data_IF_293931250745
#
_entry.id   IF_293931250745
#
_cell.length_a   1.000
_cell.length_b   1.000
_cell.length_c   1.000
_cell.angle_alpha   90.00
_cell.angle_beta   90.00
_cell.angle_gamma   90.00
#
_symmetry.space_group_name_H-M   'P 1'
#
loop_
_entity.id
_entity.type
_entity.pdbx_description
1 polymer ?
#
# COMPACT_ATOMS: atom_id res chain seq x y z
N UNK A 1 56.09 10.69 15.10
CA UNK A 1 55.05 10.76 14.66
C UNK A 1 53.78 9.69 14.05
N UNK A 2 52.83 9.43 14.45
CA UNK A 2 51.63 8.37 14.26
C UNK A 2 51.26 9.32 13.91
N UNK A 3 50.54 8.79 12.92
CA UNK A 3 49.19 9.68 12.17
C UNK A 3 47.93 9.03 12.19
N UNK A 4 47.25 9.51 12.81
CA UNK A 4 46.42 8.54 13.50
C UNK A 4 44.82 9.04 11.73
N UNK A 5 44.63 7.78 10.87
CA UNK A 5 43.75 7.67 10.23
C UNK A 5 42.47 7.80 10.62
N UNK A 6 41.73 9.00 10.90
CA UNK A 6 40.60 9.00 10.58
C UNK A 6 39.79 8.27 9.63
N UNK A 7 39.17 7.43 9.46
CA UNK A 7 38.40 6.32 8.66
C UNK A 7 36.90 6.78 9.05
N UNK A 8 36.25 7.72 8.59
CA UNK A 8 35.05 8.54 8.68
C UNK A 8 34.20 7.22 7.59
N UNK A 9 33.29 6.71 8.46
CA UNK A 9 32.43 5.82 7.77
C UNK A 9 31.35 6.41 7.48
N UNK A 10 31.10 6.91 6.63
CA UNK A 10 29.49 7.62 5.84
C UNK A 10 28.75 6.38 5.81
N UNK A 11 27.80 6.06 6.58
CA UNK A 11 26.97 5.38 6.77
C UNK A 11 25.68 6.04 5.54
N UNK A 12 25.65 5.37 4.69
CA UNK A 12 24.37 5.28 3.50
C UNK A 12 23.13 4.67 4.29
N UNK A 13 22.64 5.56 4.81
CA UNK A 13 20.74 4.99 4.67
C UNK A 13 20.19 5.07 3.82
N UNK A 14 19.81 3.95 3.21
CA UNK A 14 18.56 4.05 2.41
C UNK A 14 17.45 4.06 2.50
N UNK A 15 17.06 5.06 2.32
CA UNK A 15 15.54 5.78 2.44
C UNK A 15 14.45 5.24 1.78
N UNK A 16 13.73 3.87 1.60
CA UNK A 16 12.44 3.30 1.06
C UNK A 16 11.33 4.48 0.93
N UNK A 17 10.87 4.93 -0.37
CA UNK A 17 10.03 5.62 -0.17
C UNK A 17 8.46 4.05 -0.02
N UNK A 18 7.74 4.45 1.05
CA UNK A 18 6.74 3.55 0.67
C UNK A 18 5.65 3.85 0.62
N UNK A 19 4.18 3.45 -0.79
CA UNK A 19 3.17 3.82 -0.55
C UNK A 19 2.14 3.27 0.36
N UNK A 20 2.08 4.17 1.50
CA UNK A 20 0.90 3.59 2.80
C UNK A 20 -0.19 3.43 2.44
N UNK A 21 -1.42 2.34 3.32
CA UNK A 21 -2.18 3.02 3.38
C UNK A 21 -2.94 2.60 4.44
N UNK A 22 -4.17 2.97 4.89
CA UNK A 22 -5.13 2.73 6.34
C UNK A 22 -6.20 1.86 5.70
N UNK A 23 -6.42 1.57 4.21
CA UNK A 23 -7.49 0.55 3.75
C UNK A 23 -6.87 -0.12 3.26
N UNK A 24 -7.43 -1.57 2.69
CA UNK A 24 -7.42 -2.14 1.18
C UNK A 24 -8.72 -3.28 1.05
N UNK A 25 -8.63 -3.45 -0.67
CA UNK A 25 -10.04 -3.94 -0.82
C UNK A 25 -9.27 -5.02 -1.53
N UNK A 26 -9.56 -6.54 -2.07
CA UNK A 26 -9.12 -7.00 -3.01
C UNK A 26 -10.48 -6.65 -3.93
N UNK A 27 -10.28 -6.53 -5.54
CA UNK A 27 -11.89 -6.42 -6.36
C UNK A 27 -11.44 -6.65 -7.76
N UNK A 28 -12.49 -7.27 -8.42
CA UNK A 28 -12.19 -8.05 -9.72
C UNK A 28 -12.89 -6.91 -10.53
N UNK A 29 -12.79 -7.58 -12.09
CA UNK A 29 -13.55 -6.96 -12.90
C UNK A 29 -13.11 -5.30 -13.54
N UNK A 30 -11.71 -5.00 -12.75
CA UNK A 30 -11.53 -3.43 -12.73
C UNK A 30 -11.50 -2.80 -14.33
N UNK A 31 -12.40 -2.54 -14.58
CA UNK A 31 -12.12 -1.46 -15.83
C UNK A 31 -12.31 -0.39 -15.58
N UNK A 32 -11.66 0.69 -16.28
CA UNK A 32 -11.95 2.07 -16.51
C UNK A 32 -12.39 2.45 -18.18
N UNK A 33 -13.41 3.08 -18.36
CA UNK A 33 -13.60 3.60 -19.34
C UNK A 33 -13.93 5.31 -19.16
N UNK A 34 -13.90 5.71 -20.37
CA UNK A 34 -14.60 7.13 -20.32
C UNK A 34 -15.95 7.28 -20.46
N UNK A 35 -16.37 8.09 -19.91
CA UNK A 35 -17.89 8.19 -19.35
C UNK A 35 -17.96 9.59 -20.00
N UNK A 36 -19.50 9.98 -19.79
CA UNK A 36 -19.94 11.21 -20.71
C UNK A 36 -20.20 11.52 -22.41
N UNK A 37 -19.45 12.83 -22.54
CA UNK A 37 -19.50 13.20 -24.27
C UNK A 37 -18.61 12.66 -24.75
N UNK A 38 -18.12 13.52 -26.13
CA UNK A 38 -17.09 13.18 -26.91
C UNK A 38 -15.42 13.90 -26.43
N UNK A 39 -14.17 13.41 -26.19
CA UNK A 39 -13.13 13.26 -25.65
C UNK A 39 -12.69 14.95 -25.39
N UNK A 40 -13.52 16.10 -25.91
CA UNK A 40 -13.73 17.44 -26.02
C UNK A 40 -14.58 17.97 -25.20
N UNK A 41 -15.70 17.42 -25.01
CA UNK A 41 -16.99 17.61 -24.10
C UNK A 41 -16.18 17.93 -22.08
N UNK A 42 -16.72 19.07 -21.63
CA UNK A 42 -16.85 19.16 -20.07
C UNK A 42 -17.32 18.13 -19.67
N UNK A 43 -18.20 16.89 -20.13
CA UNK A 43 -18.50 15.92 -19.46
C UNK A 43 -17.73 15.12 -19.34
N UNK A 44 -16.72 14.89 -20.40
CA UNK A 44 -15.58 13.66 -20.75
C UNK A 44 -15.04 13.73 -19.57
N UNK A 45 -15.07 12.40 -18.49
CA UNK A 45 -14.33 11.77 -17.93
C UNK A 45 -13.90 10.57 -17.54
N UNK A 46 -13.45 10.03 -17.07
CA UNK A 46 -13.27 8.86 -16.44
C UNK A 46 -13.78 8.01 -15.70
N UNK A 47 -14.34 6.93 -15.37
CA UNK A 47 -15.29 6.43 -14.35
C UNK A 47 -14.09 4.69 -14.41
N UNK A 48 -13.87 4.47 -13.18
CA UNK A 48 -13.47 2.84 -13.02
C UNK A 48 -15.00 2.31 -12.35
N UNK A 49 -15.02 1.13 -13.07
CA UNK A 49 -16.07 -0.05 -12.49
C UNK A 49 -14.90 -1.21 -11.81
N UNK A 50 -15.70 -1.80 -10.70
CA UNK A 50 -14.66 -2.94 -10.12
C UNK A 50 -16.22 -3.49 -9.30
N UNK A 51 -15.62 -4.81 -9.01
CA UNK A 51 -16.44 -5.50 -7.73
C UNK A 51 -15.67 -5.61 -6.80
N UNK A 52 -16.29 -5.21 -5.32
CA UNK A 52 -15.32 -5.77 -4.24
C UNK A 52 -15.67 -7.37 -3.98
N UNK A 53 -14.54 -7.87 -3.53
CA UNK A 53 -14.56 -9.39 -3.11
C UNK A 53 -14.17 -9.29 -1.76
N UNK A 54 -15.52 -9.74 -0.64
CA UNK A 54 -15.13 -9.76 0.96
C UNK A 54 -14.13 -10.47 1.30
N UNK A 55 -14.45 -11.95 0.83
CA UNK A 55 -13.79 -13.09 1.26
C UNK A 55 -12.67 -13.35 0.81
N UNK A 56 -11.71 -12.43 0.10
CA UNK A 56 -10.58 -12.47 -0.52
C UNK A 56 -9.97 -11.54 0.18
N UNK A 57 -10.21 -10.17 0.09
CA UNK A 57 -10.19 -9.40 1.00
C UNK A 57 -10.33 -9.63 2.72
N UNK A 58 -10.96 -10.77 3.32
CA UNK A 58 -10.55 -11.06 4.45
C UNK A 58 -9.60 -11.65 4.42
N UNK A 59 -8.91 -13.17 3.47
CA UNK A 59 -8.45 -13.82 3.73
C UNK A 59 -6.65 -12.75 3.42
N UNK A 60 -6.74 -11.77 2.18
CA UNK A 60 -5.27 -11.00 2.27
C UNK A 60 -4.99 -10.34 3.84
N UNK A 61 -6.35 -10.19 4.57
CA UNK A 61 -5.91 -9.03 5.51
C UNK A 61 -5.72 -10.25 6.98
N UNK A 62 -5.91 -11.31 6.90
CA UNK A 62 -5.13 -12.18 7.75
C UNK A 62 -3.97 -12.16 7.46
N UNK A 63 -3.24 -12.52 5.93
CA UNK A 63 -2.31 -12.38 5.74
C UNK A 63 -1.54 -11.15 6.13
N UNK A 64 -1.98 -9.80 5.79
CA UNK A 64 -1.31 -9.14 6.53
C UNK A 64 -1.27 -8.62 8.29
N UNK A 65 -2.17 -8.49 8.81
CA UNK A 65 -2.18 -9.07 10.32
C UNK A 65 -0.73 -10.30 10.47
N UNK A 66 -0.76 -11.08 9.77
CA UNK A 66 0.54 -12.06 10.06
C UNK A 66 1.61 -12.01 9.62
N UNK A 67 1.98 -10.78 8.98
CA UNK A 67 3.08 -10.77 8.34
C UNK A 67 4.01 -9.99 8.97
N UNK A 68 5.35 -10.45 9.08
CA UNK A 68 6.93 -10.47 9.68
C UNK A 68 7.70 -10.41 8.46
N UNK A 69 7.89 -9.21 7.66
CA UNK A 69 8.77 -9.60 6.59
C UNK A 69 10.40 -9.01 6.82
N UNK A 70 10.41 -8.46 7.93
CA UNK A 70 11.33 -7.10 8.31
C UNK A 70 11.16 -6.01 9.77
N UNK A 71 11.84 -5.10 9.30
CA UNK A 71 11.70 -3.82 10.51
C UNK A 71 10.54 -2.45 9.74
N UNK A 72 10.69 -2.09 8.77
CA UNK A 72 9.75 -1.13 8.05
C UNK A 72 8.30 -1.36 9.21
N UNK A 73 7.47 0.23 8.80
CA UNK A 73 6.20 -0.36 9.10
C UNK A 73 5.33 -0.79 8.52
N UNK A 74 5.37 -1.62 7.04
CA UNK A 74 4.47 -2.54 6.21
C UNK A 74 4.96 -3.87 6.55
N UNK A 75 5.93 -3.94 6.96
CA UNK A 75 6.39 -5.35 7.30
C UNK A 75 5.69 -6.29 8.42
N UNK A 76 4.95 -5.36 9.26
CA UNK A 76 3.91 -5.80 10.50
C UNK A 76 2.67 -5.02 10.03
N UNK A 77 1.60 -5.53 10.65
CA UNK A 77 0.36 -5.03 10.53
C UNK A 77 -0.45 -5.38 12.04
N UNK A 78 -0.04 -4.75 13.25
CA UNK A 78 -0.23 -5.36 14.55
C UNK A 78 -1.61 -4.85 14.46
N UNK A 79 -2.11 -3.71 13.80
CA UNK A 79 -3.27 -3.16 13.53
C UNK A 79 -4.34 -3.27 12.80
N UNK A 80 -3.81 -4.55 11.85
CA UNK A 80 -4.66 -5.02 10.50
C UNK A 80 -6.21 -5.49 10.86
N UNK A 81 -7.45 -5.13 10.76
CA UNK A 81 -8.75 -5.35 10.90
C UNK A 81 -9.50 -5.68 9.94
N UNK A 82 -10.60 -7.09 9.57
CA UNK A 82 -11.15 -6.71 8.87
C UNK A 82 -12.57 -6.08 9.61
N UNK A 83 -13.04 -5.41 8.29
CA UNK A 83 -14.64 -4.27 9.46
C UNK A 83 -16.04 -5.48 8.62
N UNK A 84 -15.65 -6.58 7.46
CA UNK A 84 -17.10 -7.39 6.95
C UNK A 84 -16.44 -6.79 5.54
N UNK A 85 -16.16 -5.21 4.98
CA UNK A 85 -15.85 -5.32 3.69
C UNK A 85 -14.35 -5.29 3.31
N UNK A 86 -13.88 -4.01 3.87
CA UNK A 86 -12.21 -3.48 3.99
C UNK A 86 -10.92 -4.46 5.10
N UNK A 87 -9.95 -4.58 4.89
CA UNK A 87 -8.66 -4.44 5.66
C UNK A 87 -8.15 -3.00 6.69
N UNK A 88 -8.70 -3.05 7.46
CA UNK A 88 -7.80 -1.18 8.30
C UNK A 88 -7.24 -1.65 8.33
N UNK A 89 -5.98 -0.85 8.60
CA UNK A 89 -4.63 -0.36 9.42
C UNK A 89 -4.67 1.09 9.85
N UNK A 90 -5.27 1.78 11.05
CA UNK A 90 -5.20 3.13 11.72
C UNK A 90 -3.84 3.30 12.09
N UNK A 91 -2.60 2.68 11.85
CA UNK A 91 -1.34 2.64 11.70
C UNK A 91 -0.66 2.90 10.06
N UNK A 92 -1.36 2.65 9.22
CA UNK A 92 -0.93 2.51 7.90
C UNK A 92 0.37 2.05 7.77
N UNK A 93 -0.16 0.34 8.35
CA UNK A 93 0.72 -0.57 8.02
C UNK A 93 0.36 -1.28 6.51
N UNK A 94 -0.34 -0.93 5.56
CA UNK A 94 -0.97 -1.88 4.17
C UNK A 94 -0.32 -1.19 3.18
N UNK A 95 0.52 -2.37 2.41
CA UNK A 95 1.48 -1.92 1.48
C UNK A 95 2.94 -2.00 1.39
N UNK A 96 3.30 -0.76 0.67
CA UNK A 96 4.82 -0.62 1.30
C UNK A 96 5.87 -0.85 0.58
N UNK A 97 5.85 -1.78 -0.46
CA UNK A 97 6.52 -2.79 -1.46
C UNK A 97 6.73 -2.63 -3.07
N UNK A 98 5.16 -1.62 -3.29
CA UNK A 98 4.53 -1.10 -4.21
C UNK A 98 5.60 -0.22 -4.60
#
# INVERSE_FOLDING_TARGET
MQITSLISFVALAAVASANLHSSAVCVTDRSSQPVGGTAFSVSYTWSTNYEILPDATKCACNYYRNRNTGNEQWDKCPDCTFDGLQCNSAGWHIGGDE
#
